data_IF_749541735033
#
_entry.id   IF_749541735033
#
_cell.length_a   1.000
_cell.length_b   1.000
_cell.length_c   1.000
_cell.angle_alpha   90.00
_cell.angle_beta   90.00
_cell.angle_gamma   90.00
#
_symmetry.space_group_name_H-M   'P 1'
#
loop_
_entity.id
_entity.type
_entity.pdbx_description
1 polymer ?
#
# COMPACT_ATOMS: atom_id res chain seq x y z
N UNK A 1 12.16 6.62 20.19
CA UNK A 1 11.35 5.77 19.64
C UNK A 1 9.64 6.25 19.63
N UNK A 2 9.11 6.46 18.27
CA UNK A 2 7.67 6.87 17.97
C UNK A 2 6.91 6.09 18.92
N UNK A 3 5.92 5.95 19.23
CA UNK A 3 4.86 5.78 20.34
C UNK A 3 4.01 4.72 19.37
N UNK A 4 3.77 3.85 20.23
CA UNK A 4 2.85 2.44 19.54
C UNK A 4 1.38 2.88 19.91
N UNK A 5 0.87 3.27 18.82
CA UNK A 5 -0.73 3.74 18.99
C UNK A 5 -1.79 2.66 18.84
N UNK A 6 -1.36 1.62 17.95
CA UNK A 6 -2.09 0.62 17.72
C UNK A 6 -1.00 -0.68 17.96
N UNK A 7 -1.74 -1.74 18.43
CA UNK A 7 -0.85 -3.10 18.30
C UNK A 7 -2.10 -4.02 17.58
N UNK A 8 -1.67 -5.08 17.32
CA UNK A 8 -2.26 -5.89 16.87
C UNK A 8 -1.45 -7.41 17.13
N UNK A 9 -1.86 -7.70 18.26
CA UNK A 9 -1.12 -9.30 19.11
C UNK A 9 -2.02 -10.61 18.59
N UNK A 10 -1.27 -11.21 17.42
CA UNK A 10 -1.38 -12.55 16.95
C UNK A 10 -3.12 -12.82 16.94
N UNK A 11 -3.39 -11.73 16.11
CA UNK A 11 -4.32 -11.76 15.73
C UNK A 11 -5.30 -12.83 14.52
N UNK A 12 -6.08 -13.21 14.98
CA UNK A 12 -6.76 -14.55 13.94
C UNK A 12 -8.19 -13.91 13.58
N UNK A 13 -8.36 -14.30 12.50
CA UNK A 13 -10.30 -14.42 11.78
C UNK A 13 -10.38 -15.41 10.87
N UNK A 14 -11.35 -16.02 11.62
CA UNK A 14 -11.65 -17.27 10.58
C UNK A 14 -13.76 -16.45 10.36
N UNK A 15 -14.02 -16.80 9.25
CA UNK A 15 -15.47 -16.80 7.99
C UNK A 15 -15.86 -18.39 8.00
N UNK A 16 -17.10 -18.68 7.76
CA UNK A 16 -17.11 -19.92 7.53
C UNK A 16 -16.66 -20.22 5.91
N UNK A 17 -15.72 -21.45 6.07
CA UNK A 17 -15.00 -21.81 5.26
C UNK A 17 -13.43 -21.48 4.79
N UNK A 18 -13.37 -19.99 5.46
CA UNK A 18 -12.05 -19.52 5.19
C UNK A 18 -11.47 -18.42 6.42
N UNK A 19 -10.48 -18.72 6.56
CA UNK A 19 -9.68 -18.57 7.53
C UNK A 19 -8.75 -16.72 6.97
N UNK A 20 -9.36 -15.58 7.13
CA UNK A 20 -8.86 -14.67 6.38
C UNK A 20 -7.74 -13.90 7.14
N UNK A 21 -6.99 -14.73 8.59
CA UNK A 21 -5.82 -14.31 9.30
C UNK A 21 -5.53 -15.14 9.98
N UNK A 22 -4.25 -15.42 9.91
CA UNK A 22 -3.80 -16.47 10.29
C UNK A 22 -2.43 -15.88 11.55
N UNK A 23 -2.53 -15.50 13.10
CA UNK A 23 -1.42 -15.53 13.91
C UNK A 23 -0.71 -14.16 13.54
N UNK A 24 -1.58 -12.83 12.82
CA UNK A 24 -0.75 -11.41 12.55
C UNK A 24 -0.56 -10.71 13.48
N UNK A 25 0.17 -10.39 13.94
CA UNK A 25 1.01 -9.62 14.43
C UNK A 25 1.59 -8.27 14.05
N UNK A 26 1.71 -6.70 14.19
CA UNK A 26 2.28 -5.72 13.78
C UNK A 26 1.48 -4.59 14.57
N UNK A 27 2.31 -3.46 14.58
CA UNK A 27 2.53 -2.25 15.40
C UNK A 27 2.15 -0.94 14.39
N UNK A 28 1.17 0.09 15.06
CA UNK A 28 1.29 1.49 14.26
C UNK A 28 2.35 2.07 15.15
N UNK A 29 2.29 2.81 14.55
CA UNK A 29 3.42 4.08 15.50
C UNK A 29 2.91 5.47 15.41
N UNK A 30 2.91 6.12 15.99
CA UNK A 30 2.57 7.42 16.31
C UNK A 30 3.08 8.56 14.60
N UNK A 31 2.43 9.10 13.66
CA UNK A 31 3.11 10.32 12.88
C UNK A 31 3.58 9.16 11.67
N UNK A 32 3.40 8.02 11.61
CA UNK A 32 4.06 7.29 10.59
C UNK A 32 3.11 7.01 9.39
N UNK A 33 3.07 6.92 8.13
CA UNK A 33 2.57 6.54 7.17
C UNK A 33 2.68 4.48 7.23
N UNK A 34 2.28 3.77 7.47
CA UNK A 34 1.87 2.38 7.34
C UNK A 34 0.99 1.78 6.01
N UNK A 35 1.41 1.04 4.98
CA UNK A 35 0.61 0.59 3.49
C UNK A 35 0.74 -1.13 4.55
N UNK A 36 -0.53 -1.89 4.52
CA UNK A 36 -0.53 -2.93 4.09
C UNK A 36 -1.08 -3.30 2.75
N UNK A 37 0.05 -4.39 2.07
CA UNK A 37 0.58 -4.64 0.63
C UNK A 37 0.40 -6.03 0.47
N UNK A 38 -0.52 -6.24 -0.33
CA UNK A 38 -0.62 -7.43 -0.72
C UNK A 38 -1.65 -7.70 -1.72
N UNK A 39 -2.19 -8.79 -2.20
CA UNK A 39 -3.46 -9.82 -3.26
C UNK A 39 -4.19 -9.38 -2.65
N UNK A 40 -5.47 -8.95 -3.77
CA UNK A 40 -6.98 -8.92 -3.74
C UNK A 40 -7.20 -10.46 -2.43
N UNK A 41 -7.92 -10.25 -1.51
CA UNK A 41 -8.04 -11.67 -0.76
C UNK A 41 -7.02 -12.12 0.75
N UNK A 42 -6.15 -11.10 0.11
CA UNK A 42 -4.66 -11.28 1.33
C UNK A 42 -4.88 -11.02 2.76
N UNK A 43 -6.18 -10.44 3.09
CA UNK A 43 -6.62 -10.39 4.62
C UNK A 43 -6.79 -8.81 5.12
N UNK A 44 -6.28 -7.75 3.93
CA UNK A 44 -5.68 -6.39 4.39
C UNK A 44 -7.27 -5.83 4.94
N UNK A 45 -8.04 -5.31 3.79
CA UNK A 45 -9.80 -4.92 4.32
C UNK A 45 -9.96 -5.70 5.81
N UNK A 46 -9.73 -6.88 5.58
CA UNK A 46 -10.16 -7.73 7.33
C UNK A 46 -9.03 -6.76 8.39
N UNK A 47 -7.74 -6.69 7.81
CA UNK A 47 -7.23 -6.12 9.09
C UNK A 47 -7.19 -4.44 9.56
N UNK A 48 -8.00 -4.07 8.57
CA UNK A 48 -8.24 -2.68 8.96
C UNK A 48 -9.63 -2.75 9.61
N UNK A 49 -10.24 -3.69 9.06
CA UNK A 49 -11.80 -3.27 9.77
C UNK A 49 -11.82 -3.60 11.57
N UNK A 50 -10.75 -4.72 11.52
CA UNK A 50 -10.65 -5.24 13.25
C UNK A 50 -10.17 -3.97 13.73
N UNK A 51 -8.62 -3.63 13.07
CA UNK A 51 -8.15 -2.24 13.60
C UNK A 51 -9.11 -1.21 14.31
N UNK A 52 -9.75 -0.70 13.14
CA UNK A 52 -10.95 0.12 14.03
C UNK A 52 -12.35 -0.10 14.19
N UNK A 53 -12.58 -1.32 15.11
CA UNK A 53 -13.61 -1.98 15.33
C UNK A 53 -14.81 -2.28 15.32
N UNK A 54 -14.50 -2.27 13.67
CA UNK A 54 -16.13 -2.70 12.76
C UNK A 54 -16.12 -4.21 12.95
N UNK A 55 -14.95 -5.07 13.26
CA UNK A 55 -14.82 -6.55 13.26
C UNK A 55 -14.00 -7.15 14.29
N UNK A 56 -14.63 -8.00 15.03
CA UNK A 56 -14.42 -8.60 16.41
C UNK A 56 -13.22 -9.77 15.67
N UNK A 57 -12.19 -9.71 16.18
CA UNK A 57 -10.73 -11.11 16.11
C UNK A 57 -11.91 -12.61 16.75
N UNK A 58 -11.41 -13.36 16.05
CA UNK A 58 -11.82 -15.05 16.16
C UNK A 58 -11.09 -15.07 17.23
N UNK A 59 -9.53 -14.83 17.53
CA UNK A 59 -8.64 -14.75 18.73
C UNK A 59 -7.79 -13.63 19.04
N UNK A 60 -6.90 -13.36 19.68
CA UNK A 60 -5.91 -12.53 20.02
C UNK A 60 -6.35 -10.83 20.82
N UNK A 61 -5.56 -9.64 20.77
CA UNK A 61 -6.18 -8.76 20.99
C UNK A 61 -5.67 -7.85 20.19
N UNK A 62 -6.32 -6.60 20.06
CA UNK A 62 -5.81 -5.44 19.50
C UNK A 62 -6.20 -4.20 21.12
N UNK A 63 -4.70 -3.53 20.72
CA UNK A 63 -4.30 -2.54 21.64
C UNK A 63 -4.63 -1.22 20.80
N UNK A 64 -5.21 -0.35 21.38
CA UNK A 64 -5.30 1.29 21.47
C UNK A 64 -4.56 1.77 22.46
N UNK A 65 -3.04 2.86 22.24
CA UNK A 65 -2.43 3.19 23.61
C UNK A 65 -2.18 2.46 24.92
N UNK A 66 -2.09 1.17 24.17
CA UNK A 66 -2.12 -0.06 24.90
C UNK A 66 -2.98 -0.62 26.13
N UNK A 67 -4.10 -0.37 25.56
CA UNK A 67 -5.66 -0.37 26.31
C UNK A 67 -6.34 -1.26 25.10
N UNK A 68 -7.54 -2.14 25.68
CA UNK A 68 -7.95 -2.75 25.13
C UNK A 68 -9.16 -1.77 23.59
N UNK A 69 -9.30 -2.64 22.20
CA UNK A 69 -9.93 -1.56 21.57
C UNK A 69 -11.21 -1.26 21.78
N UNK A 70 -11.94 -1.29 22.98
CA UNK A 70 -13.11 -0.95 23.31
C UNK A 70 -13.07 0.13 23.80
N UNK A 71 -12.06 1.03 24.08
CA UNK A 71 -11.68 2.33 24.60
C UNK A 71 -11.53 3.23 23.45
N UNK A 72 -11.52 2.79 21.98
CA UNK A 72 -11.52 3.74 21.26
C UNK A 72 -12.54 4.76 20.95
N UNK A 73 -11.71 5.99 21.02
CA UNK A 73 -12.82 7.24 20.53
C UNK A 73 -12.97 7.51 18.84
N UNK A 74 -14.07 6.80 18.36
CA UNK A 74 -14.29 7.06 16.97
C UNK A 74 -14.44 8.88 16.30
N UNK A 75 -14.06 9.42 17.61
CA UNK A 75 -13.59 10.81 17.26
C UNK A 75 -12.05 10.73 16.94
N UNK A 76 -11.09 9.64 17.21
CA UNK A 76 -9.87 9.84 16.87
C UNK A 76 -9.27 9.13 15.51
N UNK A 77 -10.39 8.60 15.14
CA UNK A 77 -10.48 7.96 13.93
C UNK A 77 -10.94 8.23 12.78
N UNK A 78 -10.46 8.65 11.53
CA UNK A 78 -10.79 8.94 10.17
C UNK A 78 -10.92 7.68 9.07
N UNK A 79 -12.08 7.16 8.51
CA UNK A 79 -11.95 6.04 7.46
C UNK A 79 -12.68 6.13 6.42
N UNK A 80 -11.54 6.01 5.11
CA UNK A 80 -12.31 5.95 4.02
C UNK A 80 -12.22 4.71 3.64
N UNK A 81 -13.17 4.21 3.19
CA UNK A 81 -13.84 2.63 2.74
C UNK A 81 -13.43 2.61 1.36
N UNK A 82 -12.92 1.65 1.02
CA UNK A 82 -12.55 0.99 -0.73
C UNK A 82 -13.75 1.48 -1.59
N UNK A 83 -15.46 1.59 -0.98
CA UNK A 83 -15.81 1.82 -1.91
C UNK A 83 -16.56 3.22 -1.13
N UNK A 84 -16.77 4.22 -2.70
CA UNK A 84 -16.90 6.00 -2.65
C UNK A 84 -18.61 5.74 -1.79
N UNK A 85 -18.12 6.37 -0.58
CA UNK A 85 -19.67 6.74 0.36
C UNK A 85 -19.73 7.96 0.32
N UNK A 86 -20.55 8.74 -0.59
CA UNK A 86 -20.94 10.34 -0.64
C UNK A 86 -22.34 10.49 -0.55
N UNK A 87 -22.96 11.65 -0.29
CA UNK A 87 -24.34 11.57 -0.81
C UNK A 87 -24.00 12.52 -1.63
N UNK A 88 -24.41 11.68 -2.80
CA UNK A 88 -24.85 12.26 -4.27
C UNK A 88 -25.76 13.29 -4.86
N UNK A 89 -26.98 13.81 -3.79
CA UNK A 89 -28.10 14.86 -4.16
C UNK A 89 -27.13 16.07 -3.25
N UNK A 90 -26.00 16.11 -2.78
CA UNK A 90 -25.52 17.08 -1.89
C UNK A 90 -24.10 17.60 -2.98
N UNK A 91 -24.23 18.95 -1.98
CA UNK A 91 -22.37 19.81 -2.69
C UNK A 91 -21.72 18.98 -2.28
N UNK A 92 -20.29 19.36 -2.95
CA UNK A 92 -19.04 19.35 -1.99
C UNK A 92 -19.09 19.82 -0.44
N UNK A 93 -19.69 20.88 -0.61
CA UNK A 93 -19.03 21.30 0.36
C UNK A 93 -20.24 21.20 1.63
N UNK A 94 -21.83 20.61 1.19
CA UNK A 94 -22.56 20.27 2.12
C UNK A 94 -22.54 18.69 2.39
N UNK A 95 -21.51 18.33 1.50
CA UNK A 95 -21.03 16.45 1.99
C UNK A 95 -20.05 16.94 3.19
N UNK A 96 -19.47 17.40 3.01
CA UNK A 96 -17.87 18.20 4.43
C UNK A 96 -18.59 18.97 5.69
N UNK A 97 -19.73 19.53 5.45
CA UNK A 97 -20.24 20.30 6.32
C UNK A 97 -21.70 19.38 7.30
N UNK A 98 -22.19 18.30 6.48
CA UNK A 98 -23.08 17.02 6.98
C UNK A 98 -21.76 16.75 8.38
N UNK A 99 -20.84 16.14 7.72
CA UNK A 99 -19.75 15.37 8.53
C UNK A 99 -19.64 16.33 9.67
N UNK A 100 -18.67 17.33 9.11
CA UNK A 100 -18.17 18.13 10.26
C UNK A 100 -19.20 18.80 11.76
N UNK A 101 -20.57 18.58 10.91
CA UNK A 101 -21.42 18.82 11.84
C UNK A 101 -21.88 17.29 13.16
N UNK A 102 -21.91 16.34 12.24
CA UNK A 102 -21.96 14.87 13.31
C UNK A 102 -20.74 14.95 14.35
N UNK A 103 -19.40 15.66 13.93
CA UNK A 103 -18.46 15.44 14.79
C UNK A 103 -18.52 16.99 15.57
N UNK A 104 -19.28 17.40 16.11
CA UNK A 104 -19.74 18.84 16.34
C UNK A 104 -18.66 19.83 16.41
N UNK A 105 -17.83 19.74 15.18
CA UNK A 105 -17.30 21.52 14.87
C UNK A 105 -17.65 22.49 14.68
N UNK A 106 -17.74 23.49 15.26
CA UNK A 106 -18.32 25.09 15.37
C UNK A 106 -17.91 25.58 13.71
N UNK A 107 -19.41 26.31 14.06
CA UNK A 107 -19.53 26.36 12.83
C UNK A 107 -18.56 27.12 12.16
N UNK A 108 -17.86 28.05 12.70
CA UNK A 108 -16.40 29.02 12.15
C UNK A 108 -15.18 28.17 11.93
N UNK A 109 -14.93 27.72 12.61
CA UNK A 109 -14.09 26.36 11.78
C UNK A 109 -14.26 25.49 10.97
N UNK A 110 -15.26 24.68 10.93
CA UNK A 110 -15.75 23.66 10.03
C UNK A 110 -15.55 24.69 8.65
N UNK A 111 -16.36 25.52 8.47
CA UNK A 111 -16.55 26.22 7.29
C UNK A 111 -14.67 26.84 6.72
N UNK A 112 -13.76 27.29 7.59
CA UNK A 112 -13.01 27.27 7.25
C UNK A 112 -11.53 26.18 6.61
N UNK A 113 -12.09 24.82 7.72
CA UNK A 113 -11.11 23.31 7.59
C UNK A 113 -11.81 23.14 6.05
N UNK A 114 -13.15 22.89 5.56
CA UNK A 114 -13.58 22.49 4.31
C UNK A 114 -12.86 23.19 3.49
N UNK A 115 -12.76 25.01 3.40
CA UNK A 115 -12.29 25.76 2.17
C UNK A 115 -10.45 24.89 2.17
N UNK A 116 -10.02 24.97 2.86
CA UNK A 116 -8.40 24.33 3.14
C UNK A 116 -8.70 23.38 2.35
N UNK A 117 -9.60 21.70 2.70
CA UNK A 117 -9.35 20.42 2.20
C UNK A 117 -10.21 20.61 0.51
N UNK A 118 -10.71 21.74 0.59
CA UNK A 118 -11.28 21.66 -0.98
C UNK A 118 -9.81 21.92 -1.36
N UNK A 119 -8.75 23.09 -1.13
CA UNK A 119 -8.17 23.72 -1.48
C UNK A 119 -7.30 22.22 -1.92
N UNK A 120 -6.51 21.95 -0.81
CA UNK A 120 -5.70 20.84 -0.68
C UNK A 120 -5.92 19.81 -1.74
N UNK A 121 -7.04 19.58 -2.43
CA UNK A 121 -7.52 18.44 -3.31
C UNK A 121 -8.18 18.93 -4.38
N UNK A 122 -7.80 20.16 -4.87
CA UNK A 122 -7.89 20.39 -6.16
C UNK A 122 -9.26 20.50 -5.93
N UNK A 123 -10.43 20.55 -5.50
CA UNK A 123 -11.67 21.04 -5.14
C UNK A 123 -12.66 22.33 -5.40
N UNK A 124 -11.72 23.46 -4.86
CA UNK A 124 -12.43 24.74 -5.02
C UNK A 124 -13.39 25.05 -6.00
N UNK A 125 -12.99 24.63 -7.24
CA UNK A 125 -14.13 25.18 -7.98
C UNK A 125 -15.05 24.54 -8.45
N UNK A 126 -15.07 23.42 -7.50
CA UNK A 126 -16.21 21.95 -7.35
C UNK A 126 -17.10 22.50 -5.92
N UNK A 127 -16.90 23.22 -5.07
CA UNK A 127 -17.54 23.33 -4.25
C UNK A 127 -18.92 23.31 -3.95
N UNK A 128 -19.17 23.60 -5.02
CA UNK A 128 -20.81 23.99 -5.03
C UNK A 128 -21.34 23.63 -5.90
N UNK A 129 -20.73 22.34 -6.47
CA UNK A 129 -21.34 21.52 -7.48
C UNK A 129 -21.49 19.99 -6.49
N UNK A 130 -23.09 19.23 -7.29
CA UNK A 130 -23.33 18.35 -6.51
C UNK A 130 -22.76 17.09 -6.78
N UNK A 131 -22.32 16.09 -6.04
CA UNK A 131 -21.73 14.93 -6.00
C UNK A 131 -21.67 14.09 -7.30
N UNK A 132 -23.26 13.94 -7.72
CA UNK A 132 -23.23 13.26 -8.96
C UNK A 132 -22.77 13.50 -10.19
N UNK A 133 -22.49 15.06 -10.22
CA UNK A 133 -21.76 15.88 -11.41
C UNK A 133 -19.97 15.30 -11.62
N UNK A 134 -19.66 14.76 -10.27
CA UNK A 134 -17.62 14.86 -10.38
C UNK A 134 -17.82 13.59 -11.09
N UNK A 135 -16.40 13.58 -11.23
CA UNK A 135 -15.83 12.30 -12.38
C UNK A 135 -15.50 11.55 -10.96
N UNK A 136 -15.23 10.03 -11.31
CA UNK A 136 -14.19 9.04 -10.15
C UNK A 136 -13.33 9.63 -9.04
N UNK A 137 -12.06 10.18 -9.74
CA UNK A 137 -11.40 10.43 -8.87
C UNK A 137 -11.87 11.71 -8.18
N UNK A 138 -12.90 12.73 -8.80
CA UNK A 138 -12.80 13.72 -7.47
C UNK A 138 -13.69 12.86 -6.51
N UNK A 139 -14.16 12.18 -6.71
CA UNK A 139 -15.69 11.17 -5.79
C UNK A 139 -14.56 10.60 -4.69
N UNK A 140 -13.47 10.00 -5.58
CA UNK A 140 -12.72 9.75 -4.60
C UNK A 140 -11.16 10.43 -3.25
N UNK A 141 -11.47 11.65 -3.83
CA UNK A 141 -11.05 13.07 -3.33
C UNK A 141 -11.86 13.02 -1.80
N UNK A 142 -13.41 13.24 -2.42
CA UNK A 142 -14.39 13.81 -1.56
C UNK A 142 -14.11 12.79 -0.28
N UNK A 143 -14.44 11.45 -0.97
CA UNK A 143 -14.17 10.24 0.18
C UNK A 143 -13.61 10.44 1.43
N UNK A 144 -11.88 10.85 1.16
CA UNK A 144 -10.77 10.88 1.93
C UNK A 144 -10.85 12.43 2.92
N UNK A 145 -11.32 13.59 1.89
CA UNK A 145 -12.07 14.44 2.46
C UNK A 145 -13.00 14.51 3.67
N UNK A 146 -13.93 13.47 2.88
CA UNK A 146 -14.94 13.20 4.63
C UNK A 146 -14.26 12.53 5.89
N UNK A 147 -13.28 11.57 5.49
CA UNK A 147 -12.59 10.95 6.49
C UNK A 147 -11.72 12.01 7.04
N UNK A 148 -11.24 12.90 6.92
CA UNK A 148 -9.97 13.92 7.44
C UNK A 148 -10.90 15.16 8.12
N UNK A 149 -11.58 15.24 7.91
CA UNK A 149 -13.04 17.15 8.01
C UNK A 149 -12.06 17.07 9.56
N UNK A 150 -12.80 16.09 10.63
CA UNK A 150 -12.30 16.64 12.17
C UNK A 150 -11.06 16.12 12.70
N UNK A 151 -10.52 16.05 11.79
CA UNK A 151 -9.01 16.06 12.08
C UNK A 151 -8.47 15.03 13.28
N UNK A 152 -8.78 13.49 12.48
CA UNK A 152 -8.69 12.58 13.59
C UNK A 152 -6.89 12.45 13.93
N UNK A 153 -6.62 11.62 14.75
CA UNK A 153 -5.16 11.32 14.96
C UNK A 153 -4.81 10.27 13.93
N UNK A 154 -5.72 9.29 13.76
CA UNK A 154 -5.62 7.75 13.07
C UNK A 154 -6.24 8.19 11.46
N UNK A 155 -5.61 8.06 10.46
CA UNK A 155 -6.35 8.15 9.29
C UNK A 155 -6.31 6.22 8.47
N UNK A 156 -7.09 6.38 8.43
CA UNK A 156 -7.61 4.86 7.63
C UNK A 156 -8.34 4.35 6.40
N UNK A 157 -7.14 3.84 5.14
CA UNK A 157 -7.34 4.77 3.96
C UNK A 157 -7.62 3.23 3.22
N UNK A 158 -8.80 2.22 2.89
CA UNK A 158 -8.66 1.12 2.24
C UNK A 158 -8.46 1.16 0.57
N UNK A 159 -7.86 0.62 -0.03
CA UNK A 159 -7.38 1.10 -1.37
C UNK A 159 -7.23 2.09 -2.36
N UNK A 160 -6.61 3.56 -1.69
CA UNK A 160 -7.41 5.07 -1.57
C UNK A 160 -6.88 5.07 -3.07
N UNK A 161 -6.28 4.62 -3.80
CA UNK A 161 -5.97 4.88 -5.22
C UNK A 161 -6.41 3.74 -6.06
N UNK A 162 -7.30 3.21 -6.13
CA UNK A 162 -7.96 1.98 -7.30
C UNK A 162 -8.81 2.56 -8.03
N UNK A 163 -8.63 2.69 -9.29
CA UNK A 163 -9.22 2.95 -10.16
C UNK A 163 -9.07 4.25 -10.64
N UNK A 164 -8.28 5.05 -10.00
CA UNK A 164 -7.70 6.10 -10.39
C UNK A 164 -6.31 6.56 -11.67
N UNK A 165 -6.82 7.37 -12.57
CA UNK A 165 -5.82 8.26 -13.42
C UNK A 165 -4.42 8.54 -12.55
N UNK A 166 -3.19 8.12 -13.38
CA UNK A 166 -1.95 8.80 -12.57
C UNK A 166 -2.11 10.14 -12.23
N UNK A 167 -2.86 11.19 -12.84
CA UNK A 167 -2.60 12.34 -12.02
C UNK A 167 -3.41 12.60 -10.96
N UNK A 168 -4.76 11.88 -10.88
CA UNK A 168 -5.26 11.53 -9.73
C UNK A 168 -5.00 11.32 -8.77
N UNK A 169 -4.24 10.37 -8.85
CA UNK A 169 -3.32 9.32 -8.09
C UNK A 169 -2.54 10.29 -7.48
N UNK A 170 -1.56 10.94 -8.38
CA UNK A 170 -0.66 11.97 -7.66
C UNK A 170 -0.86 13.01 -6.47
N UNK A 171 -2.07 13.57 -7.26
CA UNK A 171 -2.90 14.63 -6.01
C UNK A 171 -3.60 13.77 -4.72
N UNK A 172 -3.49 12.61 -5.01
CA UNK A 172 -3.95 12.33 -3.48
C UNK A 172 -2.45 11.60 -2.60
N UNK A 173 -2.23 11.21 -3.11
CA UNK A 173 -0.84 10.71 -2.85
C UNK A 173 -0.07 12.40 -1.76
N UNK A 174 0.00 13.34 -2.35
CA UNK A 174 0.37 14.39 -2.11
C UNK A 174 -0.47 14.95 -0.53
N UNK A 175 -1.83 14.40 -1.03
CA UNK A 175 -2.55 15.03 0.16
C UNK A 175 -2.65 13.79 1.51
N UNK A 176 -2.39 12.47 1.04
CA UNK A 176 -1.63 11.48 1.87
C UNK A 176 -0.55 12.20 2.72
N UNK A 177 0.51 12.05 1.85
CA UNK A 177 1.51 12.93 2.76
C UNK A 177 1.63 14.07 3.57
N UNK A 178 0.50 14.93 2.99
CA UNK A 178 0.30 16.18 3.71
C UNK A 178 -0.29 16.14 5.01
N UNK A 179 -1.07 14.90 5.07
CA UNK A 179 -1.66 14.29 6.52
C UNK A 179 -0.95 13.87 7.36
N UNK A 180 0.35 13.24 7.00
CA UNK A 180 1.76 12.68 7.62
C UNK A 180 2.35 14.31 8.34
N UNK A 181 2.24 15.30 7.33
CA UNK A 181 3.12 16.53 7.75
C UNK A 181 2.10 17.24 8.73
N UNK A 182 1.29 17.06 8.98
CA UNK A 182 0.14 17.66 9.87
C UNK A 182 0.08 16.72 11.42
N UNK A 183 0.93 15.71 11.33
CA UNK A 183 1.12 14.96 12.68
C UNK A 183 0.34 13.92 12.73
N UNK A 184 -0.41 13.69 11.59
CA UNK A 184 -1.40 12.38 12.04
C UNK A 184 -0.68 11.21 11.67
N UNK A 185 -1.58 9.99 12.19
CA UNK A 185 -0.90 8.77 11.76
C UNK A 185 -1.73 8.05 10.60
N UNK A 186 -1.13 7.59 9.66
CA UNK A 186 -2.09 6.86 8.46
C UNK A 186 -1.92 5.56 7.95
N UNK A 187 -2.65 5.00 8.10
CA UNK A 187 -2.76 3.49 7.68
C UNK A 187 -3.74 3.32 6.32
N UNK A 188 -3.20 2.96 5.29
CA UNK A 188 -3.61 2.20 3.97
C UNK A 188 -3.37 1.13 3.52
N UNK A 189 -4.11 0.37 2.81
CA UNK A 189 -4.62 -1.02 2.03
C UNK A 189 -3.92 -0.85 0.59
N UNK A 190 -3.15 -1.21 0.21
CA UNK A 190 -3.08 -1.44 -1.61
C UNK A 190 -2.32 -2.65 -2.07
N UNK A 191 -2.55 -2.76 -3.38
CA UNK A 191 -2.03 -3.64 -3.57
C UNK A 191 -1.16 -3.32 -4.94
N UNK A 192 -0.92 -1.94 -4.74
CA UNK A 192 0.13 -1.16 -6.11
C UNK A 192 1.03 -0.95 -5.12
N UNK A 193 2.32 -1.23 -5.73
CA UNK A 193 3.98 -1.53 -5.09
C UNK A 193 4.55 -0.07 -5.21
N UNK A 194 3.84 0.76 -6.09
CA UNK A 194 4.47 2.00 -6.13
C UNK A 194 4.25 3.04 -5.21
N UNK A 195 2.62 3.10 -4.78
CA UNK A 195 2.12 3.05 -3.99
C UNK A 195 2.82 3.54 -2.42
N UNK A 196 2.73 1.84 -2.30
CA UNK A 196 3.50 1.52 -1.04
C UNK A 196 4.66 1.88 -0.69
N UNK A 197 5.61 2.26 -1.61
CA UNK A 197 7.23 2.66 -1.73
C UNK A 197 7.37 3.71 -1.68
N UNK A 198 6.21 4.70 -2.07
CA UNK A 198 6.23 6.08 -2.07
C UNK A 198 5.87 6.88 -1.03
N UNK A 199 4.84 6.11 -0.50
CA UNK A 199 3.98 6.76 0.40
C UNK A 199 4.62 6.51 2.21
N UNK A 200 4.78 5.03 2.09
CA UNK A 200 4.84 4.82 3.88
C UNK A 200 6.29 4.76 4.25
N UNK A 201 6.34 4.86 5.43
CA UNK A 201 7.90 4.38 6.48
C UNK A 201 7.65 3.41 6.78
N UNK A 202 6.52 2.81 6.48
CA UNK A 202 6.74 1.11 6.63
C UNK A 202 5.62 0.15 6.17
N UNK A 203 5.89 -0.92 5.32
CA UNK A 203 5.17 -1.85 4.87
C UNK A 203 5.20 -3.11 5.63
N UNK A 204 3.93 -3.30 5.29
CA UNK A 204 3.34 -4.86 6.07
C UNK A 204 3.33 -5.79 4.73
N UNK A 205 3.99 -6.39 4.21
CA UNK A 205 3.32 -7.24 2.90
C UNK A 205 2.24 -8.79 4.17
N UNK A 206 1.31 -8.76 3.25
CA UNK A 206 0.39 -9.69 3.79
C UNK A 206 0.16 -10.99 2.58
N UNK A 207 0.11 -11.78 2.94
CA UNK A 207 -0.26 -13.39 2.29
C UNK A 207 -0.96 -13.94 2.57
N UNK A 208 -2.72 -14.28 1.85
CA UNK A 208 -2.75 -15.69 2.53
C UNK A 208 -3.39 -15.28 3.85
N UNK A 209 -3.50 -14.20 4.37
CA UNK A 209 -3.93 -13.95 5.78
C UNK A 209 -2.49 -14.12 6.61
N UNK A 210 -1.69 -14.31 6.34
CA UNK A 210 -0.39 -13.91 7.25
C UNK A 210 0.56 -13.02 6.70
N UNK A 211 1.58 -11.94 7.85
CA UNK A 211 2.56 -11.27 7.97
C UNK A 211 3.24 -12.18 7.79
N UNK A 212 4.02 -11.57 6.11
CA UNK A 212 5.38 -11.89 5.23
C UNK A 212 6.74 -11.85 6.15
N UNK A 213 6.04 -10.18 6.15
CA UNK A 213 7.77 -8.95 6.72
C UNK A 213 6.84 -7.95 6.77
N UNK A 214 7.40 -7.37 7.81
CA UNK A 214 7.12 -5.83 7.96
C UNK A 214 8.49 -5.21 8.12
N UNK A 215 9.08 -4.02 7.35
CA UNK A 215 9.55 -3.00 7.44
C UNK A 215 9.84 -1.54 6.41
N UNK A 216 10.77 -0.79 6.61
CA UNK A 216 10.93 0.15 5.47
C UNK A 216 10.87 0.14 4.32
N UNK A 217 10.37 0.29 3.10
CA UNK A 217 10.87 0.00 2.00
C UNK A 217 12.12 -0.04 1.50
N UNK A 218 12.91 0.45 2.02
CA UNK A 218 14.42 0.28 2.03
C UNK A 218 14.86 -0.45 2.20
N UNK A 219 14.68 -1.32 3.10
CA UNK A 219 15.22 -2.88 4.08
C UNK A 219 14.68 -3.93 3.50
N UNK A 220 13.43 -3.67 3.20
CA UNK A 220 12.64 -4.39 2.46
C UNK A 220 12.94 -4.87 1.14
N UNK A 221 13.73 -4.03 0.12
CA UNK A 221 14.36 -3.95 -1.29
C UNK A 221 15.61 -4.93 -1.15
N UNK A 222 16.32 -4.88 0.06
CA UNK A 222 17.55 -5.24 0.76
C UNK A 222 17.71 -6.93 0.74
N UNK A 223 16.06 -7.44 1.37
CA UNK A 223 15.97 -8.87 1.39
C UNK A 223 16.29 -9.61 0.06
N UNK A 224 16.33 -9.06 -1.60
CA UNK A 224 16.25 -9.64 -2.58
C UNK A 224 18.11 -9.43 -2.97
N UNK A 225 18.74 -8.74 -2.12
CA UNK A 225 20.27 -8.57 -2.20
C UNK A 225 20.68 -6.79 -2.59
N UNK A 226 21.19 -6.87 -2.46
CA UNK A 226 22.17 -5.48 -2.87
C UNK A 226 23.06 -5.37 -4.33
N UNK A 227 22.46 -4.32 -4.95
CA UNK A 227 22.58 -4.12 -6.27
C UNK A 227 21.39 -4.28 -7.67
N UNK A 228 21.45 -3.77 -8.55
CA UNK A 228 20.59 -3.44 -9.59
C UNK A 228 20.19 -5.14 -9.73
N UNK A 229 18.75 -4.94 -10.06
CA UNK A 229 17.93 -5.86 -10.93
C UNK A 229 18.34 -6.28 -12.72
N UNK A 230 18.36 -6.96 -12.97
CA UNK A 230 18.79 -7.34 -14.48
C UNK A 230 17.01 -8.20 -14.72
N UNK A 231 16.46 -7.78 -15.72
CA UNK A 231 15.43 -8.44 -16.06
C UNK A 231 15.78 -9.39 -17.57
N UNK A 232 16.02 -10.52 -17.64
CA UNK A 232 16.18 -10.77 -18.87
C UNK A 232 14.65 -11.33 -19.77
N UNK A 233 14.28 -11.58 -20.81
CA UNK A 233 13.53 -12.34 -21.56
C UNK A 233 14.02 -13.12 -22.32
N UNK A 234 13.89 -13.81 -23.06
CA UNK A 234 14.07 -14.87 -23.88
C UNK A 234 13.40 -15.24 -24.97
N UNK A 235 14.12 -15.10 -26.28
CA UNK A 235 13.43 -15.75 -27.71
C UNK A 235 12.61 -16.77 -27.76
N UNK A 236 13.54 -17.73 -26.46
CA UNK A 236 13.38 -19.20 -26.42
C UNK A 236 13.83 -19.93 -24.93
N UNK A 237 12.62 -20.36 -24.80
CA UNK A 237 12.12 -20.72 -23.50
C UNK A 237 12.96 -22.66 -22.62
N UNK A 238 13.51 -22.99 -23.59
CA UNK A 238 13.63 -24.27 -23.75
C UNK A 238 14.39 -25.06 -23.08
N UNK A 239 15.39 -23.71 -22.66
CA UNK A 239 16.28 -24.49 -21.25
C UNK A 239 16.27 -23.49 -20.58
N UNK A 240 15.48 -22.64 -19.69
CA UNK A 240 15.67 -21.82 -18.45
C UNK A 240 16.57 -22.18 -17.29
N UNK A 241 16.54 -23.54 -16.90
CA UNK A 241 16.89 -24.21 -16.19
C UNK A 241 18.06 -24.24 -16.09
N UNK A 242 18.91 -24.89 -17.17
CA UNK A 242 20.62 -24.61 -17.54
C UNK A 242 20.93 -23.22 -17.72
N UNK A 243 20.39 -22.30 -18.25
CA UNK A 243 20.63 -20.86 -18.70
C UNK A 243 20.80 -20.42 -16.75
N UNK A 244 19.57 -20.85 -16.38
CA UNK A 244 19.76 -19.93 -14.62
C UNK A 244 20.89 -21.18 -13.44
N UNK A 245 21.45 -22.20 -13.62
CA UNK A 245 22.00 -22.95 -13.54
C UNK A 245 23.51 -22.45 -13.68
N UNK A 246 23.98 -22.19 -14.89
CA UNK A 246 25.39 -21.48 -15.33
C UNK A 246 25.14 -19.66 -14.99
N UNK A 247 24.26 -19.04 -14.81
CA UNK A 247 23.88 -17.91 -14.03
C UNK A 247 24.41 -17.48 -13.11
N UNK A 248 24.14 -18.58 -12.08
CA UNK A 248 24.41 -19.08 -11.03
C UNK A 248 26.07 -18.87 -10.65
N UNK A 249 26.68 -19.04 -11.43
CA UNK A 249 28.51 -18.88 -11.47
C UNK A 249 28.82 -17.61 -11.78
N UNK A 250 28.04 -16.49 -12.23
CA UNK A 250 28.52 -15.48 -12.34
C UNK A 250 28.48 -14.74 -10.77
N UNK A 251 29.70 -13.98 -10.62
CA UNK A 251 30.39 -13.85 -9.49
C UNK A 251 29.75 -12.43 -9.22
N UNK A 252 29.33 -12.18 -8.17
CA UNK A 252 28.31 -11.06 -7.59
C UNK A 252 27.25 -11.25 -7.73
N UNK A 253 26.74 -12.39 -7.91
CA UNK A 253 24.95 -12.83 -8.14
C UNK A 253 24.66 -12.72 -6.52
N UNK A 254 23.45 -11.79 -6.36
CA UNK A 254 22.98 -12.45 -5.27
C UNK A 254 21.71 -13.40 -4.60
N UNK A 255 20.79 -12.69 -6.50
CA UNK A 255 19.70 -13.52 -6.20
C UNK A 255 19.40 -13.86 -7.55
N UNK A 256 18.72 -15.31 -7.90
CA UNK A 256 18.32 -15.32 -8.97
C UNK A 256 17.15 -15.84 -8.90
N UNK A 257 16.00 -16.09 -9.84
CA UNK A 257 14.55 -16.47 -9.75
C UNK A 257 14.01 -16.00 -11.57
N UNK A 258 13.02 -16.59 -11.36
CA UNK A 258 12.43 -16.90 -12.44
C UNK A 258 10.94 -16.40 -12.23
N UNK A 259 10.19 -15.38 -13.35
CA UNK A 259 9.10 -15.03 -13.15
C UNK A 259 8.30 -14.42 -14.66
N UNK A 260 6.89 -15.55 -14.84
CA UNK A 260 6.46 -14.94 -16.28
C UNK A 260 7.55 -14.83 -17.37
N UNK A 261 7.91 -16.03 -17.73
CA UNK A 261 8.97 -16.63 -18.51
C UNK A 261 10.38 -15.71 -18.95
N UNK A 262 10.86 -14.36 -18.06
CA UNK A 262 11.58 -13.83 -17.60
C UNK A 262 12.52 -14.17 -16.43
N UNK A 263 13.90 -14.07 -16.81
CA UNK A 263 15.02 -14.41 -15.69
C UNK A 263 15.25 -12.89 -15.04
N UNK A 264 15.37 -13.16 -13.54
CA UNK A 264 15.37 -11.92 -13.10
C UNK A 264 16.60 -12.03 -12.14
N UNK A 265 18.03 -11.68 -12.17
CA UNK A 265 19.08 -11.24 -11.84
C UNK A 265 19.52 -10.23 -10.62
N UNK A 266 19.69 -10.50 -9.57
CA UNK A 266 20.14 -9.56 -8.49
C UNK A 266 21.70 -9.64 -8.35
N UNK A 267 22.03 -8.28 -9.14
CA UNK A 267 23.85 -8.70 -9.02
C UNK A 267 24.57 -6.69 -8.53
N UNK A 268 25.21 -7.21 -8.23
CA UNK A 268 26.50 -5.99 -7.98
C UNK A 268 27.18 -5.74 -9.15
N UNK A 269 27.43 -4.03 -9.76
CA UNK A 269 27.79 -3.48 -10.91
C UNK A 269 27.28 -4.37 -12.27
N UNK A 270 25.58 -4.59 -12.14
CA UNK A 270 25.24 -5.32 -13.09
C UNK A 270 25.81 -4.85 -15.02
N UNK A 271 25.69 -3.16 -14.94
CA UNK A 271 26.34 -3.05 -16.40
C UNK A 271 27.54 -3.73 -16.75
N UNK A 272 28.15 -3.72 -15.59
CA UNK A 272 29.83 -4.30 -15.98
C UNK A 272 29.82 -5.94 -16.32
N UNK A 273 28.49 -6.93 -15.83
CA UNK A 273 28.71 -7.89 -16.17
C UNK A 273 27.55 -8.30 -16.97
N UNK A 274 26.84 -7.33 -17.84
CA UNK A 274 26.21 -7.56 -18.96
C UNK A 274 26.97 -8.37 -20.02
N UNK A 275 28.15 -7.87 -20.54
CA UNK A 275 28.83 -8.72 -21.64
C UNK A 275 28.63 -10.50 -21.32
N UNK A 276 29.43 -10.89 -19.86
CA UNK A 276 29.39 -11.96 -19.31
C UNK A 276 28.23 -13.00 -19.44
N UNK A 277 27.18 -12.41 -19.16
CA UNK A 277 25.41 -12.96 -18.86
C UNK A 277 25.12 -13.11 -20.28
N UNK A 278 25.27 -12.10 -21.37
CA UNK A 278 24.80 -12.07 -22.87
C UNK A 278 25.18 -13.56 -23.17
N UNK A 279 26.43 -13.43 -23.64
CA UNK A 279 27.64 -14.13 -23.91
C UNK A 279 27.41 -15.61 -23.40
N UNK A 280 26.79 -15.96 -21.77
CA UNK A 280 26.65 -17.19 -21.22
C UNK A 280 24.97 -17.95 -22.01
N UNK A 281 24.37 -16.59 -21.83
CA UNK A 281 22.70 -17.04 -22.64
C UNK A 281 22.91 -17.39 -24.14
N UNK A 282 23.87 -16.34 -24.76
CA UNK A 282 23.79 -17.17 -26.39
C UNK A 282 24.46 -18.56 -26.12
N UNK A 283 25.75 -18.61 -25.68
CA UNK A 283 26.25 -20.33 -25.34
C UNK A 283 25.64 -21.37 -25.43
N UNK A 284 24.35 -20.88 -24.46
CA UNK A 284 23.21 -21.67 -25.09
C UNK A 284 22.27 -22.66 -25.74
N UNK A 285 22.13 -21.82 -26.81
CA UNK A 285 21.67 -21.24 -27.73
C UNK A 285 20.12 -20.52 -28.13
N UNK A 286 20.21 -19.83 -27.10
CA UNK A 286 19.26 -18.84 -26.45
C UNK A 286 19.90 -17.49 -26.86
N UNK A 287 18.38 -16.84 -27.65
CA UNK A 287 18.75 -15.16 -27.59
C UNK A 287 18.14 -14.64 -26.75
N UNK A 288 18.65 -13.45 -26.61
CA UNK A 288 18.25 -12.34 -25.59
C UNK A 288 17.05 -11.33 -26.61
N UNK A 289 16.06 -11.44 -26.11
CA UNK A 289 15.04 -10.59 -27.08
C UNK A 289 14.72 -8.94 -26.01
N UNK A 290 14.92 -9.07 -24.95
CA UNK A 290 15.21 -7.64 -24.64
C UNK A 290 15.90 -7.80 -22.86
N UNK A 291 16.12 -6.79 -22.70
CA UNK A 291 17.60 -6.56 -21.07
C UNK A 291 16.86 -5.67 -20.76
N UNK A 292 15.69 -5.42 -19.56
CA UNK A 292 16.02 -4.03 -18.75
C UNK A 292 16.95 -3.86 -17.43
N UNK A 293 17.54 -3.22 -16.78
CA UNK A 293 18.30 -2.97 -15.55
C UNK A 293 17.75 -1.74 -14.62
N UNK A 294 17.17 -2.27 -14.09
CA UNK A 294 16.63 -1.06 -12.71
C UNK A 294 17.01 -1.69 -11.27
N UNK A 295 16.54 -0.67 -10.49
CA UNK A 295 16.71 -0.95 -8.64
C UNK A 295 15.69 -1.69 -8.22
N UNK A 296 15.81 -2.23 -7.36
CA UNK A 296 15.04 -3.53 -6.66
C UNK A 296 14.24 -2.95 -6.05
N UNK A 297 12.61 -3.39 -6.64
CA UNK A 297 11.25 -2.89 -6.45
C UNK A 297 11.10 -3.65 -5.21
N UNK A 298 9.49 -3.13 -4.80
CA UNK A 298 8.68 -3.85 -3.97
C UNK A 298 8.23 -5.11 -4.93
N UNK A 299 7.67 -5.39 -5.78
CA UNK A 299 7.24 -6.12 -6.63
C UNK A 299 8.28 -6.90 -6.55
N UNK A 300 9.79 -7.34 -6.56
CA UNK A 300 10.72 -8.28 -6.52
C UNK A 300 10.77 -8.82 -5.03
N UNK A 301 10.65 -7.97 -4.23
CA UNK A 301 9.97 -8.26 -3.06
C UNK A 301 9.23 -9.37 -2.86
N UNK A 302 7.61 -8.85 -3.31
CA UNK A 302 6.83 -9.87 -3.27
C UNK A 302 6.46 -11.18 -4.03
N UNK A 303 7.92 -10.83 -5.17
CA UNK A 303 7.94 -12.29 -5.87
C UNK A 303 8.90 -13.33 -5.15
N UNK A 304 10.03 -12.75 -4.65
CA UNK A 304 10.47 -13.43 -3.73
C UNK A 304 10.04 -14.40 -2.94
N UNK A 305 8.95 -13.54 -1.44
CA UNK A 305 8.51 -13.87 -0.68
C UNK A 305 7.13 -15.32 -1.08
N UNK A 306 6.49 -14.92 -2.17
CA UNK A 306 5.63 -15.45 -2.30
C UNK A 306 5.84 -16.31 -3.45
N UNK A 307 6.78 -16.43 -4.22
CA UNK A 307 7.31 -17.24 -5.43
C UNK A 307 6.39 -17.42 -7.04
N UNK A 308 5.32 -16.02 -6.89
CA UNK A 308 4.36 -15.30 -7.99
C UNK A 308 4.24 -14.09 -7.90
N UNK A 309 4.24 -13.57 -9.19
CA UNK A 309 3.42 -12.09 -9.15
C UNK A 309 2.14 -11.78 -8.39
N UNK A 310 2.30 -10.27 -8.25
CA UNK A 310 0.63 -10.21 -8.05
C UNK A 310 -0.34 -9.72 -9.18
N UNK A 311 -1.34 -10.39 -9.01
CA UNK A 311 -2.10 -10.30 -10.30
C UNK A 311 -3.31 -9.37 -10.35
N UNK A 312 -3.02 -8.59 -11.42
CA UNK A 312 -4.06 -7.26 -11.56
C UNK A 312 -5.25 -7.61 -11.34
#
# INVERSE_FOLDING_TARGET
MSETIVSMENICKSFPGVKALDHVHFELRSGEVMALLGENGAGKSTSINMMVGLLKPTSGNILFNGKDSSYLDEKEIGICPQDVVLWNNLTCFENLYMIGKMYDIPKKLLKERILKILEKLHLTDKKDELISSLSGGMKRRMNIAMATIHNPSIVVLDEPSEGLDPQSRRLLWDYILHQKELGHTVILTTHLMDEADMLSDRVAIIDHGKLLKLDTPKKLKQIIGNGDTVQLELDNHKDNEGIISELKTIGDLNNIFESDEKIILVLLDAVKKLPDIIHLVESKGSKIADISIRQNTLEDVFIELTGRQLRE
#
